data_IF_873256082643
#
_entry.id   IF_873256082643
#
_cell.length_a   1.000
_cell.length_b   1.000
_cell.length_c   1.000
_cell.angle_alpha   90.00
_cell.angle_beta   90.00
_cell.angle_gamma   90.00
#
_symmetry.space_group_name_H-M   'P 1'
#
loop_
_entity.id
_entity.type
_entity.pdbx_description
1 polymer ?
#
# COMPACT_ATOMS: atom_id res chain seq x y z
N UNK A 1 9.33 -47.15 -43.53
CA UNK A 1 9.58 -46.05 -42.39
C UNK A 1 11.30 -45.75 -42.39
N UNK A 2 11.74 -44.56 -42.71
CA UNK A 2 13.29 -44.68 -42.75
C UNK A 2 13.36 -44.32 -41.02
N UNK A 3 14.58 -45.09 -40.98
CA UNK A 3 15.19 -44.91 -39.55
C UNK A 3 16.08 -43.68 -39.57
N UNK A 4 15.49 -43.13 -38.23
CA UNK A 4 16.31 -41.96 -37.80
C UNK A 4 17.44 -42.01 -37.59
N UNK A 5 18.20 -41.23 -38.40
CA UNK A 5 19.76 -40.63 -38.06
C UNK A 5 20.25 -40.67 -36.80
N UNK A 6 21.44 -41.37 -36.19
CA UNK A 6 22.08 -40.85 -34.75
C UNK A 6 22.14 -39.53 -34.64
N UNK A 7 22.61 -38.84 -35.39
CA UNK A 7 22.74 -37.59 -36.13
C UNK A 7 21.54 -36.26 -35.82
N UNK A 8 20.74 -37.24 -36.78
CA UNK A 8 19.48 -36.34 -35.93
C UNK A 8 19.03 -36.28 -34.22
N UNK A 9 18.90 -37.16 -34.04
CA UNK A 9 18.39 -38.32 -32.72
C UNK A 9 19.79 -37.10 -31.72
N UNK A 10 20.75 -37.01 -31.93
CA UNK A 10 21.62 -36.01 -31.57
C UNK A 10 21.23 -34.81 -31.41
N UNK A 11 20.93 -34.22 -32.65
CA UNK A 11 20.58 -32.61 -33.19
C UNK A 11 19.10 -32.54 -32.11
N UNK A 12 17.87 -33.60 -32.27
CA UNK A 12 16.55 -33.54 -31.41
C UNK A 12 16.97 -33.20 -29.84
N UNK A 13 18.03 -34.28 -29.65
CA UNK A 13 18.29 -33.98 -27.79
C UNK A 13 18.95 -32.24 -27.61
N UNK A 14 19.62 -32.43 -28.79
CA UNK A 14 20.19 -30.64 -28.22
C UNK A 14 19.52 -29.61 -28.39
N UNK A 15 18.37 -29.70 -29.64
CA UNK A 15 17.73 -28.91 -29.27
C UNK A 15 16.79 -28.75 -28.28
N UNK A 16 16.33 -29.72 -27.93
CA UNK A 16 15.27 -29.95 -26.37
C UNK A 16 16.10 -29.74 -25.60
N UNK A 17 17.18 -29.72 -25.04
CA UNK A 17 18.26 -29.27 -24.16
C UNK A 17 18.85 -27.29 -24.22
N UNK A 18 18.67 -27.25 -25.46
CA UNK A 18 18.79 -25.71 -25.54
C UNK A 18 17.45 -24.97 -25.17
N UNK A 19 16.06 -25.80 -25.79
CA UNK A 19 15.06 -24.85 -25.04
C UNK A 19 14.95 -25.19 -23.36
N UNK A 20 15.32 -26.12 -22.71
CA UNK A 20 15.01 -26.21 -21.47
C UNK A 20 16.03 -25.27 -21.00
N UNK A 21 17.08 -25.03 -21.04
CA UNK A 21 17.86 -23.61 -20.56
C UNK A 21 17.27 -22.87 -21.28
N UNK A 22 16.46 -22.05 -22.50
CA UNK A 22 16.07 -20.80 -22.51
C UNK A 22 14.79 -20.93 -21.78
N UNK A 23 14.14 -21.78 -21.30
CA UNK A 23 12.81 -21.97 -20.43
C UNK A 23 13.58 -21.26 -18.39
N UNK A 24 14.60 -21.72 -18.27
CA UNK A 24 14.83 -21.65 -17.23
C UNK A 24 15.67 -20.51 -17.27
N UNK A 25 16.47 -19.83 -18.35
CA UNK A 25 16.89 -18.08 -18.23
C UNK A 25 16.18 -17.71 -18.07
N UNK A 26 14.51 -17.84 -19.28
CA UNK A 26 13.41 -17.30 -18.77
C UNK A 26 12.81 -16.90 -17.59
N UNK A 27 12.49 -17.90 -16.70
CA UNK A 27 12.06 -17.93 -15.36
C UNK A 27 13.33 -17.30 -14.48
N UNK A 28 14.54 -16.94 -14.46
CA UNK A 28 15.35 -16.48 -13.32
C UNK A 28 15.26 -14.71 -14.07
N UNK A 29 15.17 -14.33 -15.48
CA UNK A 29 14.86 -13.48 -15.93
C UNK A 29 13.73 -12.51 -15.39
N UNK A 30 12.48 -13.45 -15.84
CA UNK A 30 11.11 -12.94 -15.05
C UNK A 30 11.45 -12.40 -13.18
N UNK A 31 11.78 -13.28 -12.66
CA UNK A 31 12.08 -13.37 -11.29
C UNK A 31 12.62 -12.39 -10.81
N UNK A 32 14.29 -12.17 -11.62
CA UNK A 32 15.26 -10.99 -11.22
C UNK A 32 14.09 -9.61 -11.26
N UNK A 33 13.00 -9.36 -12.71
CA UNK A 33 12.65 -8.02 -12.84
C UNK A 33 12.18 -7.50 -11.49
N UNK A 34 12.32 -5.94 -11.92
CA UNK A 34 11.53 -4.83 -10.51
C UNK A 34 10.04 -5.29 -10.52
N UNK A 35 9.70 -5.79 -9.33
CA UNK A 35 8.64 -6.31 -8.63
C UNK A 35 7.33 -4.99 -9.06
N UNK A 36 7.83 -3.85 -8.89
CA UNK A 36 6.82 -3.21 -9.26
C UNK A 36 6.51 -2.60 -10.91
N UNK A 37 7.50 -3.09 -12.05
CA UNK A 37 7.30 -2.14 -12.88
C UNK A 37 6.82 -4.05 -13.95
N UNK A 38 5.51 -3.64 -14.12
CA UNK A 38 4.99 -5.00 -14.91
C UNK A 38 5.20 -4.87 -16.82
N UNK A 39 5.65 -4.03 -17.26
CA UNK A 39 6.78 -3.74 -18.40
C UNK A 39 8.07 -5.01 -18.54
N UNK A 40 8.57 -5.17 -17.75
CA UNK A 40 10.09 -5.68 -17.35
C UNK A 40 10.21 -7.09 -17.44
N UNK A 41 8.71 -7.51 -16.58
CA UNK A 41 7.91 -9.00 -16.28
C UNK A 41 7.73 -9.44 -17.61
N UNK A 42 7.07 -9.08 -18.49
CA UNK A 42 6.74 -9.09 -20.39
C UNK A 42 7.94 -8.90 -21.09
N UNK A 43 8.86 -8.18 -20.70
CA UNK A 43 10.13 -7.98 -21.75
C UNK A 43 9.21 -6.79 -22.92
N UNK A 44 8.36 -5.54 -22.42
CA UNK A 44 7.61 -5.09 -23.39
C UNK A 44 8.64 -3.61 -23.30
N UNK A 45 8.90 -2.63 -24.09
CA UNK A 45 8.58 -1.03 -23.66
C UNK A 45 7.22 -0.62 -23.32
N UNK A 46 7.89 0.76 -22.55
CA UNK A 46 6.68 1.45 -22.21
C UNK A 46 5.99 1.82 -22.80
N UNK A 47 5.97 2.04 -24.29
CA UNK A 47 4.93 2.25 -25.75
C UNK A 47 4.41 1.31 -26.03
N UNK A 48 4.73 0.04 -25.46
CA UNK A 48 3.86 -1.17 -26.04
C UNK A 48 2.01 -1.09 -25.67
N UNK A 49 1.24 -1.53 -26.75
CA UNK A 49 -0.25 -1.81 -26.63
C UNK A 49 -0.46 -2.36 -26.03
N UNK A 50 -2.12 -1.93 -25.25
CA UNK A 50 -2.40 -3.36 -24.88
C UNK A 50 -3.26 -4.80 -25.46
N UNK A 51 -2.77 -4.74 -26.84
CA UNK A 51 -2.29 -6.01 -27.39
C UNK A 51 -1.77 -6.79 -27.43
N UNK A 52 -0.49 -6.00 -27.57
CA UNK A 52 1.02 -6.57 -27.20
C UNK A 52 1.23 -7.24 -26.05
N UNK A 53 0.87 -6.88 -25.02
CA UNK A 53 0.61 -7.42 -23.62
C UNK A 53 0.58 -8.52 -23.71
N UNK A 54 -1.15 -8.70 -24.16
CA UNK A 54 -1.83 -10.36 -24.18
C UNK A 54 -1.22 -11.49 -25.26
N UNK A 55 -0.36 -10.88 -26.44
CA UNK A 55 0.59 -11.66 -27.04
C UNK A 55 1.80 -11.97 -26.76
N UNK A 56 2.37 -11.40 -26.07
CA UNK A 56 3.65 -11.60 -25.07
C UNK A 56 3.12 -12.31 -23.87
N UNK A 57 2.31 -11.61 -23.17
CA UNK A 57 1.74 -13.12 -21.95
C UNK A 57 1.65 -14.46 -22.53
N UNK A 58 0.92 -14.23 -23.68
CA UNK A 58 0.41 -15.64 -24.22
C UNK A 58 1.96 -16.37 -24.50
N UNK A 59 2.81 -15.64 -24.81
CA UNK A 59 4.30 -16.30 -24.98
C UNK A 59 4.80 -16.86 -24.23
N UNK A 60 4.82 -15.99 -23.47
CA UNK A 60 5.78 -16.59 -22.08
C UNK A 60 5.41 -17.04 -21.15
N UNK A 61 3.41 -16.82 -20.86
CA UNK A 61 3.18 -18.20 -20.31
C UNK A 61 3.24 -19.62 -20.90
N UNK A 62 2.99 -19.55 -21.85
CA UNK A 62 3.56 -20.91 -22.46
C UNK A 62 4.94 -21.68 -22.44
N UNK A 63 6.04 -20.70 -22.35
CA UNK A 63 7.10 -21.17 -22.27
C UNK A 63 7.89 -20.92 -21.09
N UNK A 64 7.07 -20.42 -19.74
CA UNK A 64 7.43 -20.72 -18.65
C UNK A 64 5.63 -21.40 -17.77
N UNK A 65 5.34 -21.96 -17.71
CA UNK A 65 4.20 -22.93 -17.77
C UNK A 65 4.91 -24.48 -16.78
N UNK A 66 4.50 -24.50 -15.39
CA UNK A 66 5.14 -25.05 -14.76
C UNK A 66 4.49 -26.52 -15.27
N UNK A 67 3.73 -27.37 -16.20
CA UNK A 67 4.00 -27.89 -17.17
C UNK A 67 5.19 -28.40 -17.95
N UNK A 68 5.54 -27.85 -18.60
CA UNK A 68 6.40 -27.65 -19.54
C UNK A 68 7.78 -27.40 -18.98
N UNK A 69 7.90 -26.09 -18.22
CA UNK A 69 8.92 -25.93 -17.61
C UNK A 69 9.49 -27.02 -16.43
N UNK A 70 10.48 -27.36 -15.81
CA UNK A 70 10.75 -28.24 -14.56
C UNK A 70 11.14 -27.88 -13.40
N UNK A 71 11.46 -26.61 -13.80
CA UNK A 71 12.09 -25.29 -12.72
C UNK A 71 11.10 -25.29 -11.50
N UNK A 72 12.00 -25.54 -10.66
CA UNK A 72 11.87 -25.40 -9.05
C UNK A 72 10.67 -23.74 -9.16
N UNK A 73 10.96 -22.83 -9.19
CA UNK A 73 10.38 -21.53 -9.80
C UNK A 73 9.51 -20.79 -10.84
N UNK A 74 8.88 -21.94 -11.30
CA UNK A 74 7.74 -22.21 -12.56
C UNK A 74 7.01 -21.47 -12.24
N UNK A 75 6.47 -21.82 -11.15
CA UNK A 75 5.10 -21.44 -10.72
C UNK A 75 5.29 -20.10 -10.28
N UNK A 76 6.07 -19.73 -9.57
CA UNK A 76 6.39 -18.28 -8.80
C UNK A 76 6.49 -17.24 -10.12
N UNK A 77 7.33 -17.38 -11.55
CA UNK A 77 7.56 -17.17 -12.26
C UNK A 77 6.37 -16.63 -13.35
N UNK A 78 5.39 -18.09 -13.76
CA UNK A 78 4.27 -17.67 -13.80
C UNK A 78 2.70 -16.96 -13.33
N UNK A 79 3.11 -16.80 -12.29
CA UNK A 79 2.14 -15.99 -11.23
C UNK A 79 2.44 -14.48 -11.54
N UNK A 80 3.93 -14.31 -11.22
CA UNK A 80 4.18 -12.67 -11.23
C UNK A 80 4.32 -12.42 -13.09
N UNK A 81 3.72 -12.73 -13.93
CA UNK A 81 3.60 -12.18 -15.30
C UNK A 81 1.90 -12.43 -15.57
N UNK A 82 1.59 -13.54 -14.58
CA UNK A 82 -0.01 -13.51 -14.54
C UNK A 82 -0.27 -11.77 -13.88
N UNK A 83 0.03 -11.30 -12.91
CA UNK A 83 -0.21 -10.56 -12.24
C UNK A 83 -0.10 -9.02 -13.07
N UNK A 84 1.45 -8.92 -14.03
CA UNK A 84 1.92 -8.25 -14.69
C UNK A 84 0.86 -8.11 -15.70
N UNK A 85 0.70 -8.83 -16.47
CA UNK A 85 -0.62 -8.90 -17.52
C UNK A 85 -2.04 -8.17 -16.75
N UNK A 86 -2.08 -8.86 -15.63
CA UNK A 86 -3.63 -7.98 -15.11
C UNK A 86 -3.06 -6.76 -14.92
N UNK A 87 -2.53 -6.03 -14.38
CA UNK A 87 -2.00 -4.78 -14.04
C UNK A 87 -1.85 -3.57 -15.11
N UNK A 88 -1.47 -4.23 -16.27
CA UNK A 88 -1.16 -3.76 -17.78
C UNK A 88 -2.73 -4.26 -18.67
N UNK A 89 -3.69 -4.72 -17.90
CA UNK A 89 -4.90 -4.74 -18.60
C UNK A 89 -5.94 -3.94 -18.01
N UNK A 90 -5.76 -3.38 -16.83
CA UNK A 90 -6.64 -2.26 -16.18
C UNK A 90 -5.86 -0.94 -16.57
N UNK A 91 -7.06 -0.20 -16.94
CA UNK A 91 -6.70 1.14 -17.57
C UNK A 91 -6.20 1.85 -16.39
N UNK A 92 -6.32 1.68 -15.71
CA UNK A 92 -6.39 2.83 -14.15
C UNK A 92 -4.92 2.66 -13.75
N UNK A 93 -4.34 1.32 -13.27
CA UNK A 93 -3.17 0.63 -13.09
C UNK A 93 -2.25 1.46 -14.34
N UNK A 94 -2.14 1.01 -15.57
CA UNK A 94 -1.53 0.99 -16.73
C UNK A 94 -1.43 2.43 -16.93
N UNK A 95 -2.43 3.92 -16.25
CA UNK A 95 -2.26 4.87 -16.50
C UNK A 95 -1.62 5.46 -15.91
N UNK A 96 -1.39 4.95 -14.52
CA UNK A 96 -0.67 5.18 -13.22
C UNK A 96 0.91 5.09 -13.59
N UNK A 97 1.34 3.76 -13.80
CA UNK A 97 2.44 3.06 -14.77
C UNK A 97 2.93 3.99 -15.48
N UNK A 98 2.17 4.56 -16.97
CA UNK A 98 3.15 5.61 -17.87
C UNK A 98 2.81 6.86 -17.56
N UNK A 99 1.87 7.21 -16.48
CA UNK A 99 2.16 8.88 -15.64
C UNK A 99 3.77 8.70 -14.51
N UNK A 100 4.51 7.41 -13.98
CA UNK A 100 5.71 7.97 -13.55
C UNK A 100 6.59 7.14 -14.59
N UNK A 101 5.92 7.03 -15.56
CA UNK A 101 7.06 6.56 -17.02
C UNK A 101 7.49 7.90 -17.10
N UNK A 102 6.31 8.81 -18.12
CA UNK A 102 6.42 9.98 -18.33
C UNK A 102 6.79 11.15 -17.40
N UNK A 103 6.94 11.07 -16.22
CA UNK A 103 7.47 11.84 -15.68
C UNK A 103 9.31 11.37 -15.04
N UNK A 104 9.51 10.33 -15.36
CA UNK A 104 10.54 9.83 -15.84
C UNK A 104 11.56 10.19 -16.74
N UNK A 105 11.06 10.27 -17.89
CA UNK A 105 11.40 11.09 -18.87
C UNK A 105 11.33 12.20 -19.22
N UNK A 106 10.82 13.10 -18.57
CA UNK A 106 10.98 14.28 -18.42
C UNK A 106 12.15 15.06 -17.40
N UNK A 107 12.11 14.41 -16.21
CA UNK A 107 13.01 14.45 -15.28
C UNK A 107 14.50 14.00 -16.02
N UNK A 108 14.45 13.04 -17.22
CA UNK A 108 15.80 12.48 -18.31
C UNK A 108 16.05 13.74 -18.84
N UNK A 109 14.81 14.41 -19.85
CA UNK A 109 14.93 15.28 -20.69
C UNK A 109 15.34 16.82 -19.65
N UNK A 110 14.86 17.02 -18.87
CA UNK A 110 15.43 18.27 -18.11
C UNK A 110 16.84 18.13 -17.76
N UNK A 111 17.36 16.94 -17.08
CA UNK A 111 18.98 16.77 -17.18
C UNK A 111 19.70 17.16 -18.29
N UNK A 112 18.99 16.26 -19.34
CA UNK A 112 20.45 16.79 -20.35
C UNK A 112 19.68 18.02 -20.92
N UNK A 113 19.08 18.68 -20.54
CA UNK A 113 18.53 20.25 -21.18
C UNK A 113 19.67 20.79 -20.68
N UNK A 114 19.83 20.54 -19.31
CA UNK A 114 20.80 21.65 -18.40
C UNK A 114 22.12 21.20 -18.39
N UNK A 115 22.46 19.63 -18.91
CA UNK A 115 23.94 19.65 -19.41
C UNK A 115 24.19 19.88 -20.82
N UNK A 116 23.33 20.38 -21.71
CA UNK A 116 23.23 20.71 -23.06
C UNK A 116 23.50 22.51 -22.83
N UNK A 117 22.62 23.26 -22.11
CA UNK A 117 22.95 24.18 -21.32
C UNK A 117 24.72 24.88 -20.93
N UNK A 118 25.26 23.79 -20.00
CA UNK A 118 26.91 24.22 -19.77
C UNK A 118 27.97 24.65 -20.73
N UNK A 119 27.13 23.37 -21.96
CA UNK A 119 28.38 23.66 -23.24
C UNK A 119 27.93 23.80 -24.80
N UNK A 120 28.34 25.38 -24.49
CA UNK A 120 28.11 25.95 -25.61
C UNK A 120 28.45 25.40 -27.30
N UNK A 121 29.40 24.23 -27.18
CA UNK A 121 30.07 23.99 -27.87
C UNK A 121 28.45 22.83 -28.55
N UNK A 122 28.30 22.11 -27.73
CA UNK A 122 26.83 21.01 -27.51
C UNK A 122 25.66 22.02 -27.80
N UNK A 123 25.68 22.96 -27.32
CA UNK A 123 24.61 23.86 -27.52
C UNK A 123 24.06 24.04 -29.61
N UNK A 124 25.26 24.62 -29.78
CA UNK A 124 25.08 25.11 -31.29
C UNK A 124 25.17 23.42 -32.21
N UNK A 125 25.55 22.69 -31.34
CA UNK A 125 25.40 21.34 -32.36
C UNK A 125 24.00 20.92 -32.51
N UNK A 126 23.42 20.85 -31.64
CA UNK A 126 21.50 20.57 -30.95
C UNK A 126 20.83 21.55 -31.66
N UNK A 127 21.51 22.74 -31.94
CA UNK A 127 20.30 23.65 -32.32
C UNK A 127 20.27 23.50 -34.08
N UNK A 128 21.38 23.05 -34.89
CA UNK A 128 21.76 23.33 -35.65
C UNK A 128 21.08 21.83 -36.56
N UNK A 129 19.93 21.11 -35.49
CA UNK A 129 19.76 19.75 -36.09
C UNK A 129 18.30 19.04 -35.57
N UNK A 130 17.82 20.65 -35.59
CA UNK A 130 15.81 20.93 -35.63
C UNK A 130 15.58 19.32 -34.65
N UNK A 131 16.52 19.45 -33.76
CA UNK A 131 15.45 18.52 -32.18
C UNK A 131 15.96 16.27 -32.95
N UNK A 132 16.05 16.35 -34.64
CA UNK A 132 16.44 15.10 -34.78
C UNK A 132 17.54 14.22 -33.79
N UNK A 133 18.36 15.21 -33.16
CA UNK A 133 19.38 14.46 -32.26
C UNK A 133 18.98 13.87 -30.99
N UNK A 134 17.99 14.74 -30.39
CA UNK A 134 17.05 14.50 -29.26
C UNK A 134 16.40 13.54 -29.42
N UNK A 135 15.39 13.01 -30.98
CA UNK A 135 14.50 11.81 -30.87
C UNK A 135 15.63 10.87 -31.47
N UNK A 136 16.56 10.78 -31.79
CA UNK A 136 17.82 9.70 -32.12
C UNK A 136 18.47 9.66 -30.50
N UNK A 137 18.73 10.48 -30.07
CA UNK A 137 19.36 10.17 -28.53
C UNK A 137 18.43 9.08 -27.14
N UNK A 138 16.57 9.75 -27.53
CA UNK A 138 15.27 9.14 -27.16
C UNK A 138 15.41 7.58 -27.42
N UNK A 139 15.76 7.27 -28.30
CA UNK A 139 15.55 5.94 -29.23
C UNK A 139 16.82 5.08 -29.07
N UNK A 140 18.24 5.59 -28.46
CA UNK A 140 19.17 4.86 -28.38
C UNK A 140 19.22 3.96 -26.91
N UNK A 141 19.71 2.85 -26.93
CA UNK A 141 19.64 2.25 -26.06
C UNK A 141 19.84 2.95 -24.40
N UNK A 142 20.94 3.41 -24.44
CA UNK A 142 21.61 4.32 -23.72
C UNK A 142 20.27 4.89 -22.58
N UNK A 143 19.72 5.54 -23.31
CA UNK A 143 18.57 6.66 -22.58
C UNK A 143 17.44 5.71 -22.36
N UNK A 144 16.92 4.47 -23.47
CA UNK A 144 16.19 3.65 -22.60
C UNK A 144 16.88 2.95 -21.15
N UNK A 145 17.97 2.63 -21.42
CA UNK A 145 18.19 1.92 -20.04
C UNK A 145 18.39 2.77 -18.85
N UNK A 146 18.75 4.12 -19.03
CA UNK A 146 18.68 5.22 -18.04
C UNK A 146 17.30 5.52 -17.81
N UNK A 147 15.92 5.16 -18.61
CA UNK A 147 14.91 5.71 -18.08
C UNK A 147 14.58 4.34 -17.62
N UNK A 148 14.78 3.08 -17.70
CA UNK A 148 13.95 1.58 -17.09
C UNK A 148 14.97 2.16 -15.51
N UNK A 149 15.72 2.82 -15.18
CA UNK A 149 16.50 2.52 -14.22
C UNK A 149 16.13 3.89 -13.16
N UNK A 150 15.57 5.10 -13.54
CA UNK A 150 14.71 5.80 -13.70
C UNK A 150 13.47 6.25 -13.16
N UNK A 151 12.98 4.83 -13.82
CA UNK A 151 11.49 4.43 -13.69
C UNK A 151 11.76 3.93 -12.12
N UNK A 152 12.63 2.60 -12.19
CA UNK A 152 12.71 2.08 -11.33
C UNK A 152 12.97 2.69 -9.57
N UNK A 153 13.64 3.79 -9.64
CA UNK A 153 13.68 4.64 -8.54
C UNK A 153 12.64 5.35 -8.58
N UNK A 154 11.89 6.08 -9.02
CA UNK A 154 10.37 6.61 -8.97
C UNK A 154 9.31 6.07 -8.44
N UNK A 155 9.32 4.48 -9.28
CA UNK A 155 8.49 3.29 -8.22
C UNK A 155 8.94 3.20 -6.88
N UNK A 156 10.02 2.95 -6.36
CA UNK A 156 10.51 2.72 -5.67
C UNK A 156 10.18 3.39 -4.27
N UNK A 157 10.54 4.84 -4.83
CA UNK A 157 10.05 5.92 -3.51
C UNK A 157 8.29 6.35 -3.50
N UNK A 158 7.79 6.04 -4.93
CA UNK A 158 6.02 6.21 -4.60
C UNK A 158 5.81 4.80 -3.95
N UNK A 159 5.95 3.62 -3.88
CA UNK A 159 5.44 2.54 -2.95
C UNK A 159 5.96 2.75 -1.43
N UNK A 160 7.19 3.12 -1.37
CA UNK A 160 7.89 3.45 -0.02
C UNK A 160 6.71 4.88 0.85
N UNK A 161 6.24 5.60 -0.02
CA UNK A 161 5.57 6.86 0.54
C UNK A 161 3.74 6.22 0.49
N UNK A 162 3.66 5.44 -0.59
CA UNK A 162 1.92 4.67 -0.03
C UNK A 162 2.32 3.51 1.02
N UNK A 163 3.58 2.94 1.54
CA UNK A 163 3.27 2.26 2.65
C UNK A 163 3.40 2.88 3.59
N UNK A 164 4.29 3.48 3.60
CA UNK A 164 4.42 5.31 4.97
C UNK A 164 3.13 5.55 5.21
N UNK A 165 2.19 5.95 4.02
CA UNK A 165 0.72 6.82 4.65
C UNK A 165 0.21 5.77 5.36
N UNK A 166 0.31 4.69 4.36
CA UNK A 166 -1.04 3.95 4.49
C UNK A 166 -0.52 3.42 6.18
N UNK A 167 0.85 2.97 7.05
CA UNK A 167 0.76 2.79 8.20
C UNK A 167 0.38 4.20 9.46
N UNK A 168 0.74 5.22 8.64
CA UNK A 168 -0.13 6.62 9.46
C UNK A 168 -1.51 6.67 9.37
N UNK A 169 -2.13 5.88 8.41
CA UNK A 169 -3.36 6.06 8.31
C UNK A 169 -3.94 5.18 9.26
N UNK A 170 -3.63 3.75 8.98
CA UNK A 170 -3.93 2.39 10.00
C UNK A 170 -3.46 2.90 11.53
N UNK A 171 -3.12 3.59 12.18
CA UNK A 171 -2.31 4.01 13.62
C UNK A 171 -3.25 5.28 13.68
N UNK A 172 -3.41 6.09 13.06
CA UNK A 172 -4.93 7.31 13.45
C UNK A 172 -6.03 6.27 12.91
N UNK A 173 -6.72 5.26 12.52
CA UNK A 173 -7.58 4.46 12.66
C UNK A 173 -7.40 3.81 13.99
N UNK A 174 -6.52 3.41 14.11
CA UNK A 174 -6.49 2.53 15.54
C UNK A 174 -6.49 3.43 16.92
N UNK A 175 -6.11 4.49 16.78
CA UNK A 175 -6.50 5.71 18.26
C UNK A 175 -7.79 6.25 17.85
N UNK A 176 -8.03 6.32 16.79
CA UNK A 176 -9.88 6.77 17.00
C UNK A 176 -10.83 5.59 17.31
N UNK A 177 -10.56 4.35 16.91
CA UNK A 177 -11.13 3.42 17.35
C UNK A 177 -11.01 2.89 18.84
N UNK A 178 -9.83 3.55 19.67
CA UNK A 178 -9.87 3.22 21.07
C UNK A 178 -10.69 4.05 21.41
N UNK A 179 -10.64 5.78 20.23
CA UNK A 179 -11.26 6.60 21.87
C UNK A 179 -12.70 6.63 21.39
N UNK A 180 -13.01 5.72 20.49
CA UNK A 180 -14.42 5.03 20.20
C UNK A 180 -15.14 3.95 21.39
N UNK A 181 -13.97 3.22 21.36
CA UNK A 181 -14.01 2.08 22.79
C UNK A 181 -14.37 2.59 23.78
N UNK A 182 -13.19 3.32 24.36
CA UNK A 182 -13.11 4.09 25.37
C UNK A 182 -14.65 4.70 26.17
N UNK A 183 -14.86 6.08 25.00
CA UNK A 183 -16.30 6.70 25.06
C UNK A 183 -17.44 5.53 25.27
N UNK A 184 -17.42 4.84 24.46
CA UNK A 184 -18.64 3.38 24.51
C UNK A 184 -18.55 3.13 25.95
N UNK A 185 -17.22 2.51 25.82
CA UNK A 185 -17.18 2.10 28.12
C UNK A 185 -17.76 3.21 28.79
N UNK A 186 -17.19 4.48 28.89
CA UNK A 186 -17.58 5.22 29.53
C UNK A 186 -19.17 6.10 29.79
N UNK A 187 -19.79 5.74 28.62
CA UNK A 187 -21.29 5.66 28.63
C UNK A 187 -21.90 4.36 29.27
N UNK A 188 -21.50 3.11 28.91
CA UNK A 188 -21.88 1.90 29.77
C UNK A 188 -21.46 2.27 31.09
N UNK A 189 -20.26 2.13 31.80
CA UNK A 189 -20.38 2.69 33.09
C UNK A 189 -21.32 3.76 33.62
N UNK A 190 -21.27 4.72 32.86
CA UNK A 190 -22.30 5.62 33.29
C UNK A 190 -23.74 5.18 33.49
N UNK A 191 -24.25 4.50 32.35
CA UNK A 191 -25.55 3.67 32.33
C UNK A 191 -26.14 2.93 33.39
N UNK A 192 -24.65 2.00 33.77
CA UNK A 192 -24.79 0.78 34.96
C UNK A 192 -24.73 1.65 36.06
N UNK A 193 -24.04 2.82 36.68
CA UNK A 193 -24.18 3.75 37.73
C UNK A 193 -25.57 4.43 37.69
N UNK A 194 -25.86 4.69 36.88
CA UNK A 194 -27.99 5.60 36.76
C UNK A 194 -28.65 4.35 37.50
N UNK A 195 -28.26 3.05 36.43
CA UNK A 195 -29.28 2.28 37.11
C UNK A 195 -29.51 1.40 38.52
N UNK A 196 -27.89 1.50 39.26
CA UNK A 196 -27.58 1.09 40.31
C UNK A 196 -27.90 2.44 41.22
N UNK A 197 -27.72 3.60 40.78
CA UNK A 197 -28.59 4.66 41.10
C UNK A 197 -30.09 4.66 41.84
N UNK A 198 -30.94 4.51 40.56
CA UNK A 198 -32.09 4.58 40.31
C UNK A 198 -32.70 3.30 41.06
N UNK A 199 -32.06 1.98 41.13
CA UNK A 199 -32.25 1.08 41.86
C UNK A 199 -32.39 0.84 43.17
N UNK A 200 -31.33 1.67 43.97
CA UNK A 200 -31.27 2.65 45.11
C UNK A 200 -32.35 3.34 45.89
N UNK A 201 -33.04 3.74 44.65
CA UNK A 201 -33.90 4.79 44.96
C UNK A 201 -34.71 4.28 45.98
N UNK A 202 -35.51 3.30 46.05
CA UNK A 202 -36.75 3.09 46.88
C UNK A 202 -36.13 3.11 48.00
N UNK A 203 -34.81 2.63 48.44
CA UNK A 203 -34.54 2.19 49.81
C UNK A 203 -33.85 3.79 50.41
N UNK A 204 -32.95 4.73 49.47
CA UNK A 204 -32.89 5.71 49.91
C UNK A 204 -34.15 6.41 50.35
N UNK A 205 -35.18 6.74 49.67
CA UNK A 205 -36.68 7.43 49.74
C UNK A 205 -37.29 6.61 51.12
N UNK A 206 -37.00 5.49 51.23
CA UNK A 206 -37.18 5.33 52.68
C UNK A 206 -36.73 5.21 53.99
N UNK A 207 -35.45 5.54 53.40
CA UNK A 207 -34.81 6.25 54.66
C UNK A 207 -34.76 7.20 55.00
N UNK A 208 -34.91 7.88 54.04
CA UNK A 208 -35.41 9.56 53.91
C UNK A 208 -36.75 9.55 54.25
N UNK A 209 -37.40 8.59 54.55
CA UNK A 209 -39.01 8.93 54.90
C UNK A 209 -38.54 8.66 56.16
N UNK A 210 -38.22 7.63 57.17
CA UNK A 210 -38.08 7.44 58.22
C UNK A 210 -36.91 8.02 59.04
N UNK A 211 -36.15 8.62 58.86
CA UNK A 211 -35.53 10.44 58.74
C UNK A 211 -36.52 11.37 58.89
N UNK A 212 -37.33 11.45 58.41
CA UNK A 212 -38.82 12.38 58.60
C UNK A 212 -39.71 12.20 59.64
N UNK A 213 -40.02 10.68 60.18
CA UNK A 213 -40.72 10.20 60.84
C UNK A 213 -40.47 10.38 62.32
N UNK A 214 -38.70 9.90 61.86
CA UNK A 214 -37.97 9.87 63.35
C UNK A 214 -38.36 11.14 64.21
N UNK A 215 -39.16 12.24 64.13
CA UNK A 215 -38.92 13.55 64.93
C UNK A 215 -39.00 13.24 66.35
N UNK A 216 -38.70 12.45 66.92
CA UNK A 216 -37.74 12.18 68.80
C UNK A 216 -36.58 12.24 68.93
N UNK A 217 -36.03 12.96 69.59
CA UNK A 217 -34.85 12.97 70.12
C UNK A 217 -33.97 11.57 70.39
N UNK A 218 -32.97 11.84 70.02
CA UNK A 218 -32.05 10.78 70.34
C UNK A 218 -30.89 11.60 71.14
N UNK A 219 -30.07 11.53 71.82
CA UNK A 219 -28.95 12.03 72.33
C UNK A 219 -27.58 11.87 71.61
N UNK A 220 -27.28 13.15 71.60
CA UNK A 220 -25.88 13.93 71.25
C UNK A 220 -24.48 12.59 71.25
N UNK A 221 -24.11 12.59 70.22
CA UNK A 221 -22.74 12.12 69.34
C UNK A 221 -22.34 12.81 68.47
N UNK A 222 -21.65 13.66 68.28
CA UNK A 222 -21.06 14.80 67.38
C UNK A 222 -20.97 13.84 66.00
N UNK A 223 -21.63 13.65 65.09
CA UNK A 223 -21.83 13.82 63.39
C UNK A 223 -21.10 14.50 62.98
N UNK A 224 -19.54 14.66 62.44
CA UNK A 224 -19.45 15.87 61.43
C UNK A 224 -20.32 15.18 59.90
N UNK A 225 -20.71 16.42 59.74
CA UNK A 225 -21.19 16.59 58.28
C UNK A 225 -19.74 16.03 57.39
N UNK A 226 -20.09 14.96 56.29
CA UNK A 226 -19.54 14.04 55.30
C UNK A 226 -18.59 15.53 54.63
N UNK A 227 -17.09 16.23 54.60
CA UNK A 227 -17.07 17.15 53.38
C UNK A 227 -17.94 16.63 52.35
N UNK A 228 -18.59 17.65 51.78
CA UNK A 228 -19.23 18.12 50.57
C UNK A 228 -17.49 18.34 49.52
N UNK A 229 -17.68 17.03 49.14
CA UNK A 229 -16.52 16.85 47.79
C UNK A 229 -17.44 17.33 46.60
N UNK A 230 -16.65 18.91 46.52
CA UNK A 230 -17.23 19.55 45.52
C UNK A 230 -17.15 19.28 43.91
N UNK A 231 -16.12 18.42 43.60
CA UNK A 231 -15.74 17.62 42.34
C UNK A 231 -15.82 16.03 42.45
N UNK A 232 -16.74 15.91 41.99
CA UNK A 232 -16.74 14.01 41.65
C UNK A 232 -17.29 13.88 40.44
N UNK A 233 -16.03 14.27 39.25
CA UNK A 233 -16.31 13.71 37.66
C UNK A 233 -17.09 12.25 37.32
N UNK A 234 -17.49 11.58 38.02
CA UNK A 234 -18.34 10.45 38.02
C UNK A 234 -20.11 10.70 38.22
N UNK A 235 -19.95 11.85 38.91
CA UNK A 235 -21.58 12.07 39.84
C UNK A 235 -21.98 13.49 38.82
N UNK A 236 -23.12 12.87 38.18
CA UNK A 236 -23.69 14.35 37.29
C UNK A 236 -25.18 15.40 38.45
N UNK A 237 -24.84 15.33 39.33
CA UNK A 237 -25.51 16.89 40.79
C UNK A 237 -23.76 17.21 41.78
N UNK A 238 -23.53 18.16 41.68
CA UNK A 238 -22.76 19.08 42.11
C UNK A 238 -23.70 19.81 43.11
N UNK A 239 -24.11 19.74 44.46
CA UNK A 239 -24.55 19.90 45.41
C UNK A 239 -23.87 21.59 46.04
N UNK A 240 -24.75 22.48 44.92
CA UNK A 240 -24.55 23.94 45.46
C UNK A 240 -24.86 24.52 47.03
N UNK A 241 -23.46 25.08 47.29
CA UNK A 241 -24.05 25.37 48.37
C UNK A 241 -25.15 26.45 48.59
N UNK A 242 -26.15 25.85 49.64
CA UNK A 242 -27.42 27.14 50.46
C UNK A 242 -26.68 27.99 50.90
N UNK A 243 -27.17 29.33 50.40
CA UNK A 243 -26.99 30.66 50.95
C UNK A 243 -27.46 30.72 52.58
N UNK A 244 -27.26 30.73 53.37
CA UNK A 244 -27.83 31.10 54.46
C UNK A 244 -27.95 32.89 54.35
N UNK A 245 -29.07 32.80 54.61
CA UNK A 245 -29.27 34.52 55.01
C UNK A 245 -29.27 34.22 56.28
#
# INVERSE_FOLDING_TARGET
>A
MAAESEEERLLKSFFLEVSEVERDNEVLRILSCFKLNPFEHLNLPFNSSTDDVKKQYRKLSLLVHPDKCKHAQAKEAFAALAKAQQLLLDPQEREYILSQVNHAKEELRSKRKKELKKDNATKIKSLVDEGKYEHQYEQSDEFQQMLKLKVREILTEQEWRRRKMQMRISEEEGRLKKDEEETKEMWKRKREHEEQWEGTREQRVSSWRDFMKGGKKVKKGEIRPPKLKTEDPEKSYVQRPVKRG
#
